data_IF_937259598688
#
_entry.id   IF_937259598688
#
_cell.length_a   1.000
_cell.length_b   1.000
_cell.length_c   1.000
_cell.angle_alpha   90.00
_cell.angle_beta   90.00
_cell.angle_gamma   90.00
#
_symmetry.space_group_name_H-M   'P 1'
#
loop_
_entity.id
_entity.type
_entity.pdbx_description
1 polymer ?
#
# COMPACT_ATOMS: atom_id res chain seq x y z
N UNK A 1 25.08 -26.99 63.95
CA UNK A 1 24.21 -27.06 65.24
C UNK A 1 24.39 -26.08 66.09
N UNK A 2 22.35 -25.09 65.58
CA UNK A 2 22.36 -24.29 66.83
C UNK A 2 20.74 -23.37 66.41
N UNK A 3 19.80 -24.22 66.43
CA UNK A 3 18.63 -23.66 67.35
C UNK A 3 18.03 -22.12 66.82
N UNK A 4 17.29 -22.19 66.41
CA UNK A 4 15.68 -20.89 66.94
C UNK A 4 15.37 -19.68 65.81
N UNK A 5 14.63 -19.08 66.03
CA UNK A 5 13.37 -19.70 66.09
C UNK A 5 12.51 -18.23 65.59
N UNK A 6 11.50 -18.08 64.78
CA UNK A 6 10.03 -17.73 64.99
C UNK A 6 10.10 -15.67 65.22
N UNK A 7 9.67 -15.46 64.73
CA UNK A 7 8.33 -14.65 64.81
C UNK A 7 7.76 -13.82 63.45
N UNK A 8 6.41 -13.81 63.69
CA UNK A 8 5.11 -13.46 62.92
C UNK A 8 5.25 -12.14 62.82
N UNK A 9 5.06 -10.72 61.89
CA UNK A 9 4.35 -9.83 62.03
C UNK A 9 3.68 -9.29 60.43
N UNK A 10 2.94 -9.32 60.29
CA UNK A 10 1.61 -9.18 59.66
C UNK A 10 1.75 -7.79 59.64
N UNK A 11 1.56 -7.19 58.64
CA UNK A 11 1.13 -5.51 58.16
C UNK A 11 0.41 -5.58 56.98
N UNK A 12 -0.62 -5.62 56.77
CA UNK A 12 -1.80 -5.42 55.87
C UNK A 12 -2.20 -4.01 54.90
N UNK A 13 -1.49 -3.91 54.28
CA UNK A 13 -1.83 -2.66 53.24
C UNK A 13 -2.61 -2.88 52.31
N UNK A 14 -3.85 -3.58 51.68
CA UNK A 14 -4.84 -2.60 51.34
C UNK A 14 -5.05 -1.47 50.92
N UNK A 15 -4.25 -1.31 49.85
CA UNK A 15 -4.59 0.39 49.37
C UNK A 15 -5.62 -0.06 47.70
N UNK A 16 -6.65 0.35 48.34
CA UNK A 16 -7.55 0.87 47.21
C UNK A 16 -7.27 1.61 46.24
N UNK A 17 -6.33 1.41 45.03
CA UNK A 17 -6.64 2.34 43.85
C UNK A 17 -7.52 1.36 43.25
N UNK A 18 -8.67 2.91 43.33
CA UNK A 18 -9.92 3.07 42.41
C UNK A 18 -9.99 3.72 41.08
N UNK A 19 -8.77 2.94 40.59
CA UNK A 19 -8.10 3.77 38.87
C UNK A 19 -9.66 3.95 38.70
N UNK A 20 -10.15 4.73 38.35
CA UNK A 20 -10.84 5.17 36.86
C UNK A 20 -10.32 5.06 35.80
N UNK A 21 -11.34 3.67 35.63
CA UNK A 21 -11.64 3.85 34.14
C UNK A 21 -12.14 4.53 33.64
N UNK A 22 -11.67 5.49 32.79
CA UNK A 22 -11.27 5.97 31.56
C UNK A 22 -11.87 5.51 30.88
N UNK A 23 -12.96 5.61 29.88
CA UNK A 23 -13.12 4.85 28.54
C UNK A 23 -12.53 5.89 27.92
N UNK A 24 -11.54 5.73 27.41
CA UNK A 24 -10.75 5.85 26.50
C UNK A 24 -11.46 5.43 24.85
N UNK A 25 -12.43 6.51 24.71
CA UNK A 25 -12.84 6.47 23.28
C UNK A 25 -12.26 7.17 22.07
N UNK A 26 -11.55 5.67 21.80
CA UNK A 26 -10.58 6.00 20.34
C UNK A 26 -11.10 6.73 19.65
N UNK A 27 -11.12 7.90 19.31
CA UNK A 27 -11.60 8.92 18.37
C UNK A 27 -11.09 8.11 17.16
N UNK A 28 -11.94 7.10 16.24
CA UNK A 28 -11.27 6.73 14.94
C UNK A 28 -11.44 8.08 14.03
N UNK A 29 -10.11 8.93 13.81
CA UNK A 29 -9.39 9.53 13.80
C UNK A 29 -10.23 9.19 11.79
N UNK A 30 -10.92 9.38 11.34
CA UNK A 30 -10.98 9.34 10.38
C UNK A 30 -9.53 9.83 9.35
N UNK A 31 -8.97 8.36 8.54
CA UNK A 31 -7.49 8.75 8.51
C UNK A 31 -7.70 9.10 7.40
N UNK A 32 -7.44 10.90 7.28
CA UNK A 32 -7.00 11.65 6.32
C UNK A 32 -5.72 10.51 5.26
N UNK A 33 -6.21 10.59 4.08
CA UNK A 33 -4.72 9.90 3.38
C UNK A 33 -3.80 10.31 3.79
N UNK A 34 -2.90 9.25 4.19
CA UNK A 34 -1.70 9.48 4.87
C UNK A 34 -0.21 9.95 3.66
N UNK A 35 -0.46 10.35 2.12
CA UNK A 35 0.33 10.05 1.00
C UNK A 35 -0.67 11.21 0.36
N UNK A 36 0.12 12.44 -0.33
CA UNK A 36 -0.02 13.61 -0.85
C UNK A 36 0.51 13.22 -2.08
N UNK A 37 0.41 12.85 -3.39
CA UNK A 37 0.56 12.70 -4.49
C UNK A 37 0.52 13.68 -5.31
N UNK A 38 1.87 14.21 -5.86
CA UNK A 38 2.40 15.39 -7.01
C UNK A 38 2.39 15.61 -8.21
N UNK A 39 2.48 13.94 -8.42
CA UNK A 39 2.65 13.53 -10.16
C UNK A 39 1.87 12.20 -10.13
N UNK A 40 1.14 12.23 -11.48
CA UNK A 40 0.84 10.62 -11.88
C UNK A 40 0.84 10.82 -13.08
N UNK A 41 1.75 10.71 -13.90
CA UNK A 41 1.98 10.21 -15.23
C UNK A 41 2.66 8.61 -15.88
N UNK A 42 1.88 8.27 -16.99
CA UNK A 42 2.37 7.04 -17.95
C UNK A 42 3.09 7.54 -18.71
N UNK A 43 4.20 7.07 -19.12
CA UNK A 43 5.26 7.40 -20.25
C UNK A 43 5.25 5.70 -21.17
N UNK A 44 4.81 5.95 -22.64
CA UNK A 44 4.81 4.46 -23.22
C UNK A 44 5.94 4.92 -24.09
N UNK A 45 6.76 3.82 -23.95
CA UNK A 45 8.01 4.11 -25.11
C UNK A 45 7.83 3.15 -26.12
N UNK A 46 7.90 4.36 -27.45
CA UNK A 46 7.32 4.06 -28.67
C UNK A 46 6.10 3.63 -29.03
N UNK A 47 5.53 4.60 -27.84
CA UNK A 47 3.41 4.62 -28.25
C UNK A 47 2.95 6.01 -28.54
N UNK A 48 1.99 6.09 -29.91
CA UNK A 48 1.34 7.34 -29.33
C UNK A 48 0.27 6.92 -28.03
N UNK A 49 -0.38 8.33 -27.24
CA UNK A 49 -1.25 8.39 -26.56
C UNK A 49 -2.26 7.65 -27.50
N UNK A 50 -3.05 6.68 -26.93
CA UNK A 50 -4.43 6.39 -27.59
C UNK A 50 -4.46 4.70 -27.80
N UNK A 51 -3.51 4.11 -27.87
CA UNK A 51 -3.22 2.59 -28.72
C UNK A 51 -3.75 1.47 -28.07
N UNK A 52 -4.93 0.91 -27.52
CA UNK A 52 -5.03 -0.49 -26.97
C UNK A 52 -4.39 -1.26 -28.11
N UNK A 53 -2.82 -2.08 -27.84
CA UNK A 53 -2.37 -2.63 -28.63
C UNK A 53 -2.64 -4.26 -28.09
N UNK A 54 -3.58 -4.96 -28.69
CA UNK A 54 -3.98 -6.35 -28.45
C UNK A 54 -3.35 -6.99 -27.34
N UNK A 55 -4.02 -7.94 -27.24
CA UNK A 55 -3.94 -9.25 -26.45
C UNK A 55 -2.75 -10.17 -26.61
N UNK A 56 -1.47 -10.05 -25.80
CA UNK A 56 -0.84 -11.12 -25.77
C UNK A 56 -0.79 -11.38 -23.98
N UNK A 57 -2.28 -11.49 -23.96
CA UNK A 57 -2.40 -12.42 -22.54
C UNK A 57 -2.00 -13.71 -22.03
N UNK A 58 -0.54 -13.52 -21.09
CA UNK A 58 -0.29 -14.84 -20.83
C UNK A 58 -0.86 -14.97 -19.47
N UNK A 59 -1.64 -16.63 -18.55
CA UNK A 59 -2.48 -16.45 -17.82
C UNK A 59 -2.01 -16.09 -16.60
N UNK A 60 -2.27 -15.10 -15.88
CA UNK A 60 -2.40 -15.12 -13.84
C UNK A 60 -1.15 -13.76 -13.52
N UNK A 61 -1.45 -12.70 -14.35
CA UNK A 61 -0.43 -11.60 -14.57
C UNK A 61 -1.43 -10.35 -14.05
N UNK A 62 -0.67 -9.55 -12.71
CA UNK A 62 -0.96 -8.21 -12.26
C UNK A 62 -0.14 -7.36 -13.32
N UNK A 63 -0.50 -6.34 -14.02
CA UNK A 63 0.23 -5.26 -14.54
C UNK A 63 0.59 -4.47 -13.28
N UNK A 64 1.43 -4.33 -13.00
CA UNK A 64 2.62 -3.52 -12.67
C UNK A 64 4.02 -3.49 -11.33
N UNK A 65 5.05 -3.22 -12.23
CA UNK A 65 6.41 -3.08 -11.84
C UNK A 65 7.12 -4.43 -11.23
N UNK A 66 8.56 -3.96 -11.47
CA UNK A 66 9.71 -5.00 -10.80
C UNK A 66 9.92 -4.69 -9.25
N UNK A 67 9.38 -5.59 -8.42
CA UNK A 67 10.58 -5.48 -7.17
C UNK A 67 12.00 -6.48 -7.40
N UNK A 68 13.15 -6.65 -6.88
CA UNK A 68 13.95 -7.65 -6.62
C UNK A 68 13.19 -8.64 -5.95
N UNK A 69 13.05 -10.03 -6.01
CA UNK A 69 12.30 -11.40 -5.63
C UNK A 69 12.09 -10.88 -4.35
N UNK A 70 10.79 -11.83 -4.06
CA UNK A 70 9.97 -12.34 -4.70
C UNK A 70 8.51 -11.98 -5.77
N UNK A 71 8.81 -12.73 -6.63
CA UNK A 71 7.43 -12.47 -7.62
C UNK A 71 6.32 -12.92 -7.50
N UNK A 72 5.85 -13.31 -6.01
CA UNK A 72 4.47 -13.18 -5.42
C UNK A 72 4.45 -12.50 -4.53
N UNK A 73 2.95 -11.77 -4.62
CA UNK A 73 2.42 -10.95 -3.29
C UNK A 73 0.78 -11.09 -3.51
N UNK A 74 0.43 -10.85 -2.60
CA UNK A 74 -1.03 -10.68 -2.05
C UNK A 74 -1.83 -9.30 -2.59
N UNK A 75 -2.70 -8.97 -3.40
CA UNK A 75 -2.98 -7.68 -3.38
C UNK A 75 -3.78 -7.23 -2.39
N UNK A 76 -4.32 -5.76 -2.03
CA UNK A 76 -4.81 -4.98 -0.67
C UNK A 76 -5.95 -5.89 -0.53
N UNK A 77 -6.97 -6.71 -1.11
CA UNK A 77 -7.71 -7.99 -1.31
C UNK A 77 -7.52 -8.76 -0.52
N UNK A 78 -6.34 -9.58 -0.63
CA UNK A 78 -5.74 -10.54 -0.05
C UNK A 78 -5.47 -11.66 -0.97
N UNK A 79 -5.75 -11.79 -2.41
CA UNK A 79 -5.16 -12.39 -3.56
C UNK A 79 -3.71 -12.54 -3.64
N UNK A 80 -3.57 -13.71 -4.10
CA UNK A 80 -2.05 -13.94 -4.15
C UNK A 80 -2.13 -13.89 -5.81
N UNK A 81 -0.72 -13.29 -6.39
CA UNK A 81 -0.97 -12.73 -7.67
C UNK A 81 0.78 -12.96 -7.67
N UNK A 82 1.06 -13.94 -9.17
CA UNK A 82 2.49 -13.60 -9.67
C UNK A 82 2.38 -12.85 -10.65
N UNK A 83 3.84 -12.32 -10.12
CA UNK A 83 4.18 -10.79 -11.63
C UNK A 83 5.52 -10.85 -12.27
N UNK A 84 5.80 -11.28 -13.14
CA UNK A 84 6.80 -11.22 -14.02
C UNK A 84 7.26 -10.03 -13.98
N UNK A 85 9.01 -9.89 -14.41
CA UNK A 85 9.14 -8.61 -14.76
C UNK A 85 8.42 -8.25 -16.29
N UNK A 86 7.75 -6.87 -15.85
CA UNK A 86 7.69 -6.03 -17.18
C UNK A 86 7.97 -5.92 -17.77
N UNK A 87 8.04 -5.70 -19.52
CA UNK A 87 9.30 -4.92 -20.42
C UNK A 87 9.02 -3.89 -20.44
N UNK A 88 9.94 -2.84 -20.57
CA UNK A 88 10.39 -1.33 -20.15
C UNK A 88 9.31 -0.59 -21.25
N UNK A 89 8.30 -1.20 -21.85
CA UNK A 89 8.03 -0.33 -22.90
C UNK A 89 6.72 0.50 -22.36
N UNK A 90 6.22 0.53 -21.02
CA UNK A 90 5.46 1.44 -20.27
C UNK A 90 5.70 1.95 -18.97
N UNK A 91 5.78 2.77 -18.26
CA UNK A 91 6.16 3.60 -17.55
C UNK A 91 5.37 4.57 -16.46
N UNK A 92 4.48 4.10 -15.53
CA UNK A 92 4.20 5.32 -14.18
C UNK A 92 4.63 6.15 -13.40
N UNK A 93 4.61 6.73 -13.48
CA UNK A 93 5.60 8.22 -12.78
C UNK A 93 4.31 8.72 -11.47
N UNK A 94 5.13 8.28 -10.15
CA UNK A 94 4.47 8.87 -9.52
C UNK A 94 5.32 9.53 -7.79
N UNK A 95 5.14 10.79 -7.96
CA UNK A 95 5.51 11.74 -7.26
C UNK A 95 4.83 12.16 -5.95
N UNK A 96 5.22 11.60 -4.66
CA UNK A 96 4.55 11.78 -3.81
C UNK A 96 5.55 12.14 -2.44
N UNK A 97 4.39 12.62 -1.57
CA UNK A 97 4.90 12.75 0.06
C UNK A 97 4.29 12.07 0.92
N UNK A 98 5.16 11.63 2.19
CA UNK A 98 4.34 11.05 3.22
C UNK A 98 4.18 12.25 4.14
N UNK A 99 2.82 12.11 3.97
CA UNK A 99 1.96 13.44 5.28
C UNK A 99 1.81 12.79 6.62
N UNK A 100 1.65 11.73 6.62
CA UNK A 100 1.79 10.93 7.48
C UNK A 100 2.64 11.16 8.79
N UNK A 101 2.34 11.16 10.24
CA UNK A 101 3.57 10.91 11.29
C UNK A 101 4.37 9.67 11.28
N UNK A 102 4.64 9.02 10.73
CA UNK A 102 4.94 7.42 10.69
C UNK A 102 5.81 7.62 9.32
N UNK A 103 7.21 6.62 9.36
CA UNK A 103 7.94 6.30 8.40
C UNK A 103 6.68 5.15 7.60
N UNK A 104 6.78 5.22 6.51
CA UNK A 104 6.44 3.73 5.93
C UNK A 104 7.71 3.16 4.94
N UNK A 105 7.23 1.79 5.10
CA UNK A 105 8.07 0.69 4.74
C UNK A 105 7.66 0.08 3.71
N UNK A 106 6.60 -0.24 2.88
CA UNK A 106 5.86 -0.83 2.09
C UNK A 106 4.60 0.46 1.74
N UNK A 107 4.21 0.17 0.38
CA UNK A 107 3.36 1.43 -0.22
C UNK A 107 3.07 0.39 -1.30
N UNK A 108 1.59 0.17 -1.48
CA UNK A 108 1.03 -0.30 -3.01
C UNK A 108 -0.43 0.77 -3.35
N UNK A 109 0.00 1.11 -4.51
CA UNK A 109 -0.36 1.98 -5.26
C UNK A 109 -1.56 1.33 -6.54
N UNK A 110 -2.44 2.38 -6.70
CA UNK A 110 -2.92 1.80 -8.23
C UNK A 110 -3.23 3.20 -8.69
N UNK A 111 -3.43 2.57 -10.16
CA UNK A 111 -3.59 3.73 -11.10
C UNK A 111 -5.26 3.20 -11.37
N UNK A 112 -6.03 4.59 -10.86
CA UNK A 112 -7.50 5.05 -11.27
C UNK A 112 -7.21 5.68 -12.60
N UNK A 113 -8.29 5.04 -13.66
CA UNK A 113 -9.09 5.93 -14.46
C UNK A 113 -10.11 5.66 -14.37
N UNK A 114 -11.20 6.46 -14.16
CA UNK A 114 -12.43 6.76 -14.02
C UNK A 114 -12.88 6.07 -12.93
N UNK A 115 -12.30 5.69 -11.84
CA UNK A 115 -12.98 5.41 -10.74
C UNK A 115 -13.08 3.88 -10.98
N UNK A 116 -11.68 3.44 -11.26
CA UNK A 116 -11.52 1.64 -12.09
C UNK A 116 -9.96 1.88 -11.82
N UNK A 117 -9.49 0.63 -11.02
CA UNK A 117 -7.86 0.40 -10.85
C UNK A 117 -7.56 -0.07 -12.36
N UNK A 118 -6.72 0.53 -13.16
CA UNK A 118 -6.04 -0.15 -14.20
C UNK A 118 -5.02 -0.71 -14.11
N UNK A 119 -3.87 -0.34 -13.28
CA UNK A 119 -2.68 -0.82 -12.65
C UNK A 119 -2.56 -0.57 -11.11
N UNK A 120 -1.61 -1.78 -10.78
CA UNK A 120 -1.05 -1.96 -9.21
C UNK A 120 0.13 -1.73 -9.29
N UNK A 121 1.11 -1.02 -8.58
CA UNK A 121 2.21 -1.50 -8.34
C UNK A 121 2.55 -1.10 -6.82
N UNK A 122 3.57 -1.74 -6.24
CA UNK A 122 4.03 -2.37 -4.70
C UNK A 122 5.46 -1.91 -4.56
N UNK A 123 5.64 -0.88 -3.54
CA UNK A 123 7.14 -0.54 -3.12
C UNK A 123 7.16 -0.43 -1.86
N UNK A 124 8.56 -1.19 -2.15
CA UNK A 124 9.43 -1.42 -0.44
C UNK A 124 10.58 -0.38 -0.33
N UNK A 125 10.47 0.16 1.09
CA UNK A 125 11.49 1.10 1.08
C UNK A 125 11.63 1.71 1.75
N UNK A 126 12.28 3.19 2.56
CA UNK A 126 12.14 3.72 3.44
C UNK A 126 11.38 5.18 3.43
N UNK A 127 10.48 5.33 3.52
CA UNK A 127 9.85 6.60 3.37
C UNK A 127 9.75 7.56 4.14
N UNK A 128 10.40 8.67 4.55
CA UNK A 128 10.80 9.11 5.96
C UNK A 128 8.84 10.18 6.23
N UNK A 129 8.81 10.96 7.18
CA UNK A 129 7.64 11.37 7.36
C UNK A 129 7.97 13.10 6.43
N UNK A 130 7.08 13.72 6.05
CA UNK A 130 7.39 14.83 5.16
C UNK A 130 8.05 14.70 3.83
N UNK A 131 9.22 13.65 3.62
CA UNK A 131 10.01 13.40 2.19
C UNK A 131 9.17 13.50 1.13
N UNK A 132 9.45 14.52 0.31
CA UNK A 132 9.07 14.01 -1.46
C UNK A 132 9.86 12.91 -1.29
N UNK A 133 9.11 11.87 -2.41
CA UNK A 133 9.86 10.58 -3.13
C UNK A 133 9.05 10.52 -4.46
N UNK A 134 10.40 10.00 -4.79
CA UNK A 134 10.15 10.30 -6.63
C UNK A 134 9.95 8.66 -7.39
N UNK A 135 8.98 7.86 -7.66
CA UNK A 135 9.28 6.47 -8.24
C UNK A 135 8.43 6.38 -9.68
N UNK A 136 9.33 5.11 -10.33
CA UNK A 136 9.22 5.10 -11.44
C UNK A 136 8.72 3.39 -11.61
N UNK A 137 7.55 3.54 -11.95
CA UNK A 137 7.41 1.99 -12.13
C UNK A 137 7.03 1.32 -13.26
N UNK A 138 7.44 0.37 -13.72
CA UNK A 138 7.13 -0.47 -15.00
C UNK A 138 5.96 -0.90 -15.11
N UNK A 139 4.75 -0.66 -15.92
CA UNK A 139 3.66 -1.12 -16.18
C UNK A 139 3.18 -1.66 -17.29
N UNK A 140 1.92 -2.89 -17.38
CA UNK A 140 1.56 -3.25 -18.84
C UNK A 140 1.34 -2.03 -19.71
N UNK A 141 1.93 -2.17 -21.16
CA UNK A 141 1.55 -0.99 -21.69
C UNK A 141 0.03 -0.78 -22.30
N UNK A 142 -0.54 -1.95 -21.96
CA UNK A 142 -2.14 -1.81 -22.69
C UNK A 142 -2.90 -1.05 -21.70
N UNK A 143 -2.46 -0.15 -20.52
CA UNK A 143 -3.21 0.62 -19.37
C UNK A 143 -2.84 2.04 -19.73
N UNK A 144 -2.41 2.26 -21.23
CA UNK A 144 -2.84 3.62 -21.81
C UNK A 144 -4.31 4.10 -21.68
N UNK A 145 -3.89 5.24 -20.63
CA UNK A 145 -5.60 5.87 -20.85
C UNK A 145 -5.28 6.49 -22.42
N UNK A 146 -7.14 6.30 -22.60
CA UNK A 146 -7.02 7.39 -24.39
C UNK A 146 -6.99 8.46 -23.89
N UNK A 147 -5.91 9.10 -24.80
CA UNK A 147 -5.97 10.86 -25.27
C UNK A 147 -7.64 11.38 -24.81
N UNK A 148 -6.79 12.62 -23.85
CA UNK A 148 -7.86 13.10 -22.81
C UNK A 148 -8.00 12.39 -21.66
N UNK A 149 -7.98 11.21 -21.47
CA UNK A 149 -8.59 10.83 -20.27
C UNK A 149 -7.34 10.98 -19.09
N UNK A 150 -7.64 11.49 -17.72
CA UNK A 150 -6.75 11.72 -16.68
C UNK A 150 -6.17 10.71 -15.86
N UNK A 151 -5.40 10.07 -15.41
CA UNK A 151 -5.18 9.17 -14.88
C UNK A 151 -4.86 10.01 -13.45
N UNK A 152 -5.09 8.98 -12.33
CA UNK A 152 -4.63 9.31 -11.09
C UNK A 152 -4.53 8.31 -10.64
N UNK A 153 -2.96 8.56 -9.64
CA UNK A 153 -2.28 7.58 -8.47
C UNK A 153 -3.50 7.54 -7.21
N UNK A 154 -3.53 6.52 -6.56
CA UNK A 154 -4.31 6.60 -5.45
C UNK A 154 -3.21 5.55 -4.60
N UNK A 155 -2.71 6.31 -3.43
CA UNK A 155 -2.62 4.73 -2.20
C UNK A 155 -3.03 3.62 -2.04
N UNK A 156 -3.26 2.07 -2.12
CA UNK A 156 -4.01 1.25 -2.14
C UNK A 156 -3.82 0.66 -0.43
N UNK A 157 -2.66 0.50 -0.23
CA UNK A 157 -2.11 -0.09 1.42
C UNK A 157 -0.90 0.56 2.08
N UNK A 158 -0.58 0.73 2.78
CA UNK A 158 0.49 1.08 3.37
C UNK A 158 1.02 0.33 4.28
N UNK A 159 1.87 0.15 4.65
CA UNK A 159 2.56 -1.12 5.90
C UNK A 159 3.49 0.31 6.33
N UNK A 160 3.37 0.26 7.58
CA UNK A 160 4.59 1.38 8.47
C UNK A 160 5.33 0.41 9.15
N UNK A 161 6.74 1.30 9.50
CA UNK A 161 8.06 0.74 9.99
C UNK A 161 7.75 -0.23 11.58
N UNK A 162 6.77 0.83 12.28
CA UNK A 162 5.91 -0.02 13.30
C UNK A 162 5.24 -1.39 13.40
N UNK A 163 4.76 -1.90 11.60
CA UNK A 163 3.96 -3.18 11.52
C UNK A 163 3.00 -2.73 11.29
N UNK A 164 2.26 -1.00 11.79
CA UNK A 164 0.77 -0.86 11.53
C UNK A 164 0.53 -1.02 10.58
N UNK A 165 -0.76 -1.19 9.70
CA UNK A 165 -1.09 -0.82 8.13
C UNK A 165 -2.15 -0.08 8.23
N UNK A 166 -2.66 0.79 7.19
CA UNK A 166 -3.47 1.96 6.62
C UNK A 166 -3.55 1.27 5.09
N UNK A 167 -5.44 1.51 4.70
CA UNK A 167 -5.80 1.06 3.85
C UNK A 167 -7.15 1.99 3.27
N UNK A 168 -7.47 2.37 1.84
CA UNK A 168 -7.86 2.84 1.65
C UNK A 168 -9.29 2.12 1.13
N UNK A 169 -10.49 2.74 2.59
CA UNK A 169 -11.73 2.38 2.33
C UNK A 169 -12.22 2.69 1.22
N UNK A 170 -12.02 3.73 0.15
CA UNK A 170 -13.04 4.10 -0.98
C UNK A 170 -12.22 3.53 -1.79
N UNK A 171 -11.47 2.05 -2.01
CA UNK A 171 -10.04 1.58 -3.08
C UNK A 171 -11.49 1.17 -4.29
N UNK A 172 -10.82 1.99 -5.12
CA UNK A 172 -11.64 1.75 -6.65
C UNK A 172 -11.71 0.28 -7.00
N UNK A 173 -12.66 -0.13 -7.53
CA UNK A 173 -12.66 -1.79 -8.18
C UNK A 173 -11.82 -1.69 -9.63
N UNK A 174 -10.93 -3.45 -8.99
CA UNK A 174 -9.86 -3.44 -10.40
C UNK A 174 -10.82 -3.53 -11.30
N UNK A 175 -10.45 -2.87 -12.33
CA UNK A 175 -10.59 -3.64 -13.88
C UNK A 175 -10.79 -4.94 -14.12
N UNK A 176 -12.16 -5.34 -14.82
CA UNK A 176 -11.90 -6.42 -14.79
C UNK A 176 -10.56 -7.02 -15.56
N UNK A 177 -10.28 -6.51 -16.22
CA UNK A 177 -8.68 -6.73 -17.18
C UNK A 177 -7.72 -6.80 -16.08
N UNK A 178 -7.52 -5.62 -15.42
CA UNK A 178 -6.44 -6.11 -14.31
C UNK A 178 -5.83 -7.43 -14.06
N UNK A 179 -7.12 -8.08 -13.81
CA UNK A 179 -6.70 -9.62 -12.94
C UNK A 179 -6.58 -10.86 -14.30
N UNK A 180 -7.36 -10.51 -15.24
CA UNK A 180 -8.25 -11.48 -16.92
C UNK A 180 -6.65 -11.97 -16.70
N UNK A 181 -6.35 -12.97 -15.60
CA UNK A 181 -5.75 -14.28 -16.17
C UNK A 181 -6.28 -15.10 -15.80
N UNK A 182 -7.37 -15.68 -16.54
CA UNK A 182 -8.44 -16.91 -16.40
C UNK A 182 -9.39 -16.70 -15.40
N UNK A 183 -10.55 -17.83 -15.60
CA UNK A 183 -11.11 -18.78 -15.05
C UNK A 183 -10.50 -20.12 -14.81
#
# INVERSE_FOLDING_TARGET
>A
MRHRAWLFLTNAALGACLGALGLATAASANSANPIKVGRCDLEVRGGRPGGYSSTTGFVGYTSGYTPGAPYWFNDPMGHAYYQPSTSGSANLFIDFTNVSGKEMKIIEWGADVRGVLVAEARDAGKFSPNAEIKRKYGVEPNIVPREGVKLTCVPLKIEYADGTTWSDKDMPPPSATLYQGHP
#
